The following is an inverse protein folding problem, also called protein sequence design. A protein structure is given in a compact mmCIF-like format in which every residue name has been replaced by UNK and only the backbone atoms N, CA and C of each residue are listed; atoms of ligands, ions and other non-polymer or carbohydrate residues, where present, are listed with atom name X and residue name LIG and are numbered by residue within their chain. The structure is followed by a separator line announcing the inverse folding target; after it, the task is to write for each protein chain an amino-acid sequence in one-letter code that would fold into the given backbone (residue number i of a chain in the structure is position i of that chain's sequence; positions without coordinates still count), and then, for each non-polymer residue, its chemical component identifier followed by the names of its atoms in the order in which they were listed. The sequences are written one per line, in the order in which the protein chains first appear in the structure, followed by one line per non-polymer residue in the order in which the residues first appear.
data_IF_658257044083
#
_entry.id   IF_658257044083
#
_cell.length_a   1.000
_cell.length_b   1.000
_cell.length_c   1.000
_cell.angle_alpha   90.00
_cell.angle_beta   90.00
_cell.angle_gamma   90.00
#
_symmetry.space_group_name_H-M   'P 1'
#
loop_
_entity.id
_entity.type
_entity.pdbx_description
1 polymer ?
#
# COMPACT_ATOMS: atom_id res chain seq x y z
N UNK A 1 -4.20 -1.11 18.23
CA UNK A 1 -4.82 -1.42 16.91
C UNK A 1 -3.80 -2.20 16.14
N UNK A 2 -3.89 -3.47 16.13
CA UNK A 2 -2.69 -4.36 15.48
C UNK A 2 -2.97 -4.32 13.91
N UNK A 3 -2.28 -3.71 12.82
CA UNK A 3 -2.16 -3.18 11.64
C UNK A 3 -2.78 -4.25 10.75
N UNK A 4 -2.66 -5.86 11.42
CA UNK A 4 -2.80 -6.84 10.65
C UNK A 4 -4.67 -6.96 10.15
N UNK A 5 -5.18 -6.64 11.43
CA UNK A 5 -6.76 -6.29 11.70
C UNK A 5 -7.49 -4.92 10.23
N UNK A 6 -6.70 -4.28 10.13
CA UNK A 6 -6.83 -3.18 9.01
C UNK A 6 -6.55 -3.59 7.74
N UNK A 7 -5.76 -4.55 7.63
CA UNK A 7 -5.43 -5.12 6.27
C UNK A 7 -6.69 -6.52 6.16
N UNK A 8 -7.66 -6.59 6.81
CA UNK A 8 -9.12 -7.55 6.51
C UNK A 8 -9.59 -7.27 5.30
N UNK A 9 -10.34 -8.64 4.53
CA UNK A 9 -10.57 -8.77 3.33
C UNK A 9 -11.88 -7.89 2.86
N UNK A 10 -11.48 -6.84 1.96
CA UNK A 10 -13.00 -6.20 2.00
C UNK A 10 -12.73 -4.63 1.32
N UNK A 11 -11.60 -4.19 2.72
CA UNK A 11 -11.45 -3.00 2.91
C UNK A 11 -10.57 -2.15 1.65
N UNK A 12 -9.41 -2.68 1.32
CA UNK A 12 -8.21 -2.67 0.60
C UNK A 12 -8.61 -3.47 -0.54
N UNK A 13 -8.30 -3.08 -1.85
CA UNK A 13 -7.83 -4.01 -2.96
C UNK A 13 -6.65 -4.37 -2.74
N UNK A 14 -6.39 -5.69 -3.63
CA UNK A 14 -4.69 -6.63 -3.62
C UNK A 14 -3.92 -5.59 -3.71
N UNK A 15 -4.13 -4.58 -4.77
CA UNK A 15 -2.84 -3.98 -5.17
C UNK A 15 -2.51 -2.62 -3.70
N UNK A 16 -3.69 -2.40 -3.35
CA UNK A 16 -3.35 -1.32 -2.26
C UNK A 16 -2.92 -2.27 -0.73
N UNK A 17 -3.32 -3.31 -0.71
CA UNK A 17 -2.75 -4.44 0.22
C UNK A 17 -1.10 -4.34 0.23
N UNK A 18 -1.01 -4.81 -1.71
CA UNK A 18 0.62 -5.18 -1.63
C UNK A 18 1.41 -3.74 -1.35
N UNK A 19 0.95 -3.32 -1.63
CA UNK A 19 1.79 -1.53 -1.59
C UNK A 19 2.11 -1.38 -0.25
N UNK A 20 0.70 -1.04 0.42
CA UNK A 20 0.97 -1.03 1.76
C UNK A 20 1.36 -1.40 2.89
N UNK A 21 1.60 -2.48 2.87
CA UNK A 21 1.94 -3.83 3.60
C UNK A 21 3.93 -3.38 3.02
N UNK A 22 4.06 -3.34 1.44
CA UNK A 22 5.50 -3.22 1.10
C UNK A 22 6.28 -1.83 2.03
N UNK A 23 5.37 -0.46 2.05
CA UNK A 23 5.83 0.38 2.37
C UNK A 23 5.67 0.41 3.79
N UNK A 24 4.67 0.14 4.45
CA UNK A 24 4.96 0.27 6.22
C UNK A 24 5.01 -0.70 6.53
N UNK A 25 5.45 -1.92 6.44
CA UNK A 25 5.96 -3.33 6.55
C UNK A 25 6.56 -3.72 6.78
N UNK A 26 7.64 -3.20 5.42
CA UNK A 26 8.67 -3.67 5.04
C UNK A 26 9.51 -2.61 4.69
N UNK A 27 9.04 -1.55 4.80
CA UNK A 27 9.90 0.24 4.76
C UNK A 27 10.25 0.09 3.30
N UNK A 28 9.96 -0.36 2.24
CA UNK A 28 10.50 -0.29 1.12
C UNK A 28 10.26 1.21 0.25
N UNK A 29 11.66 1.78 -0.25
CA UNK A 29 11.11 2.84 -0.83
C UNK A 29 10.30 2.89 -1.97
N UNK A 30 9.22 3.72 -2.10
CA UNK A 30 8.12 4.12 -2.98
C UNK A 30 8.68 4.00 -4.78
N UNK A 31 9.72 4.61 -4.80
CA UNK A 31 10.52 4.11 -6.00
C UNK A 31 11.38 3.35 -6.43
N UNK A 32 11.38 1.82 -5.18
CA UNK A 32 11.76 0.89 -5.18
C UNK A 32 10.08 0.03 -5.69
N UNK A 33 8.93 0.25 -5.13
CA UNK A 33 8.28 -0.23 -5.33
C UNK A 33 7.13 0.03 -6.91
N UNK A 34 7.76 0.82 -7.08
CA UNK A 34 7.50 1.69 -8.30
C UNK A 34 8.05 1.03 -9.39
N UNK A 35 9.31 0.60 -9.50
CA UNK A 35 10.03 -0.44 -10.26
C UNK A 35 9.38 -1.69 -10.17
N UNK A 36 9.71 -2.55 -9.28
CA UNK A 36 9.23 -3.84 -8.69
C UNK A 36 8.04 -3.54 -9.09
N UNK A 37 7.10 -2.95 -9.58
CA UNK A 37 5.61 -3.11 -10.10
C UNK A 37 5.43 -2.59 -11.64
N UNK A 38 6.51 -2.18 -12.33
CA UNK A 38 6.58 -1.55 -13.48
C UNK A 38 5.74 -0.47 -13.67
N UNK A 39 5.57 0.41 -12.62
CA UNK A 39 4.20 1.70 -12.73
C UNK A 39 5.04 2.79 -12.41
N UNK A 40 4.48 4.34 -12.32
CA UNK A 40 5.03 5.36 -12.16
C UNK A 40 5.02 5.24 -10.42
N UNK A 41 5.88 6.18 -9.58
CA UNK A 41 5.96 6.36 -8.59
C UNK A 41 4.78 7.09 -7.76
N UNK A 42 4.39 7.97 -8.60
CA UNK A 42 3.17 9.04 -7.79
C UNK A 42 1.61 8.12 -7.98
N UNK A 43 1.69 6.80 -9.08
CA UNK A 43 0.82 6.03 -8.93
C UNK A 43 0.79 4.88 -7.41
N UNK A 44 1.96 4.69 -7.08
CA UNK A 44 2.26 4.05 -6.08
C UNK A 44 1.55 4.94 -4.76
N UNK A 45 2.28 6.10 -4.57
CA UNK A 45 1.61 6.90 -3.31
C UNK A 45 0.56 7.54 -3.52
N UNK A 46 -0.78 7.52 -4.65
CA UNK A 46 -1.96 7.74 -4.57
C UNK A 46 -2.67 6.66 -4.15
N UNK A 47 -1.84 5.22 -4.88
CA UNK A 47 -2.33 4.24 -4.09
C UNK A 47 -2.50 3.62 -2.59
N UNK A 48 -1.47 4.34 -1.85
CA UNK A 48 -1.37 4.01 -0.55
C UNK A 48 -1.81 5.29 0.28
N UNK A 49 -2.07 6.54 -0.43
CA UNK A 49 -2.56 7.61 0.15
C UNK A 49 -4.22 7.07 0.04
N UNK A 50 -5.10 6.52 -0.95
CA UNK A 50 -5.89 5.67 -0.80
C UNK A 50 -6.54 4.59 -0.06
N UNK A 51 -5.28 4.33 -0.02
CA UNK A 51 -5.35 2.75 1.09
C UNK A 51 -5.73 3.15 2.54
N UNK A 52 -4.66 4.51 2.92
CA UNK A 52 -4.74 5.04 4.41
C UNK A 52 -5.79 5.66 4.78
N UNK A 53 -6.78 6.49 3.43
CA UNK A 53 -8.20 6.65 3.56
C UNK A 53 -9.15 5.97 4.05
N UNK A 54 -9.03 4.65 3.78
CA UNK A 54 -9.71 3.50 4.04
C UNK A 54 -10.08 3.08 5.33
N UNK A 55 -8.85 3.15 5.91
CA UNK A 55 -8.36 2.44 7.14
C UNK A 55 -8.65 3.10 8.65
N UNK A 56 -8.61 5.12 8.01
CA UNK A 56 -8.63 5.98 9.24
C UNK A 56 -10.69 6.00 8.91
#
# INVERSE_FOLDING_TARGET
MAISHLMQRGILTKAQRRRFSLYIIQEMPIREIARLEGTSHVAILKSIQQALKKLI
#
